data_IF_391073277594
#
_entry.id   IF_391073277594
#
_cell.length_a   1.000
_cell.length_b   1.000
_cell.length_c   1.000
_cell.angle_alpha   90.00
_cell.angle_beta   90.00
_cell.angle_gamma   90.00
#
_symmetry.space_group_name_H-M   'P 1'
#
loop_
_entity.id
_entity.type
_entity.pdbx_description
1 polymer ?
#
# COMPACT_ATOMS: atom_id res chain seq x y z
N UNK A 1 15.36 20.37 -0.12
CA UNK A 1 14.94 18.97 -0.94
C UNK A 1 14.93 19.12 -2.51
N UNK A 2 15.91 18.02 -3.14
CA UNK A 2 15.24 17.90 -4.48
C UNK A 2 13.90 17.76 -4.54
N UNK A 3 13.67 18.61 -5.87
CA UNK A 3 12.87 19.75 -6.22
C UNK A 3 11.51 18.52 -6.75
N UNK A 4 10.95 18.09 -6.15
CA UNK A 4 9.39 17.20 -6.24
C UNK A 4 8.79 17.26 -7.32
N UNK A 5 8.29 17.60 -8.15
CA UNK A 5 7.22 18.03 -9.09
C UNK A 5 5.76 17.17 -8.77
N UNK A 6 4.97 17.77 -8.88
CA UNK A 6 3.19 16.73 -8.14
C UNK A 6 3.50 15.93 -9.24
N UNK A 7 4.14 16.03 -10.48
CA UNK A 7 3.70 14.73 -11.80
C UNK A 7 4.48 13.62 -11.01
N UNK A 8 5.38 13.68 -10.63
CA UNK A 8 6.20 12.75 -10.12
C UNK A 8 5.71 12.13 -9.23
N UNK A 9 4.61 12.27 -8.31
CA UNK A 9 4.20 11.90 -6.84
C UNK A 9 2.98 11.28 -7.23
N UNK A 10 3.07 9.84 -7.11
CA UNK A 10 1.70 9.10 -6.91
C UNK A 10 1.11 8.85 -5.59
N UNK A 11 -0.17 9.08 -5.35
CA UNK A 11 -1.18 8.94 -4.45
C UNK A 11 -1.84 7.59 -4.69
N UNK A 12 -2.32 6.58 -4.25
CA UNK A 12 -2.87 5.74 -4.10
C UNK A 12 -3.79 5.46 -2.93
N UNK A 13 -4.96 5.22 -2.73
CA UNK A 13 -5.56 5.18 -2.19
C UNK A 13 -6.91 4.46 -1.96
N UNK A 14 -7.06 3.43 -1.34
CA UNK A 14 -7.87 2.47 -1.45
C UNK A 14 -9.28 2.06 -0.45
N UNK A 15 -10.22 2.15 -0.46
CA UNK A 15 -11.46 1.81 0.78
C UNK A 15 -12.20 0.66 0.02
N UNK A 16 -12.38 0.23 1.10
CA UNK A 16 -13.70 -1.22 0.49
C UNK A 16 -14.29 -1.20 1.55
N UNK A 17 -15.80 -1.26 1.75
CA UNK A 17 -16.66 -1.59 2.19
C UNK A 17 -17.33 -3.00 1.88
N UNK A 18 -17.01 -4.00 2.12
CA UNK A 18 -18.33 -5.32 2.34
C UNK A 18 -18.68 -5.12 0.59
N UNK A 19 -18.76 -6.17 0.10
CA UNK A 19 -19.51 -7.26 -0.47
C UNK A 19 -19.44 -8.55 -0.55
N UNK A 20 -20.78 -8.58 -0.32
CA UNK A 20 -20.92 -10.42 -0.01
C UNK A 20 -20.31 -11.23 -0.15
N UNK A 21 -19.82 -11.54 0.05
CA UNK A 21 -18.75 -12.67 -0.82
C UNK A 21 -18.98 -13.74 0.66
N UNK A 22 -19.91 -14.79 0.12
CA UNK A 22 -19.95 -15.83 1.01
C UNK A 22 -19.03 -16.39 1.98
N UNK A 23 -19.01 -16.39 2.93
CA UNK A 23 -18.10 -16.79 4.06
C UNK A 23 -18.25 -18.09 4.31
N UNK A 24 -16.76 -19.05 4.08
CA UNK A 24 -17.41 -20.49 3.55
C UNK A 24 -17.13 -20.84 5.25
N UNK A 25 -18.56 -21.38 5.53
CA UNK A 25 -18.24 -21.99 6.87
C UNK A 25 -17.25 -22.82 7.58
N UNK A 26 -16.62 -21.73 8.54
CA UNK A 26 -15.49 -22.08 9.22
C UNK A 26 -16.07 -22.37 10.56
N UNK A 27 -15.84 -23.66 10.88
CA UNK A 27 -16.31 -24.42 12.35
C UNK A 27 -16.34 -23.38 13.61
N UNK A 28 -17.96 -23.35 13.87
CA UNK A 28 -17.90 -22.52 15.11
C UNK A 28 -17.14 -22.94 16.53
N UNK A 29 -16.59 -22.05 16.98
CA UNK A 29 -16.43 -21.92 18.43
C UNK A 29 -15.77 -20.69 19.09
N UNK A 30 -16.37 -20.08 19.98
CA UNK A 30 -15.83 -18.81 20.22
C UNK A 30 -16.32 -17.12 19.86
N UNK A 31 -16.81 -16.39 20.81
CA UNK A 31 -17.60 -15.09 20.26
C UNK A 31 -16.49 -14.33 19.54
N UNK A 32 -17.24 -14.03 18.46
CA UNK A 32 -17.73 -12.72 17.61
C UNK A 32 -16.62 -11.91 17.71
N UNK A 33 -15.28 -11.80 17.32
CA UNK A 33 -14.60 -10.88 16.08
C UNK A 33 -15.92 -10.11 15.17
N UNK A 34 -16.45 -9.20 15.60
CA UNK A 34 -17.61 -8.58 14.74
C UNK A 34 -17.02 -7.62 13.07
N UNK A 35 -15.91 -7.71 13.59
CA UNK A 35 -14.93 -7.47 12.37
C UNK A 35 -13.84 -7.85 11.94
N UNK A 36 -13.12 -8.18 11.15
CA UNK A 36 -12.13 -8.14 10.27
C UNK A 36 -11.45 -7.05 9.68
N UNK A 37 -9.95 -6.61 10.17
CA UNK A 37 -9.99 -5.11 9.32
C UNK A 37 -8.58 -5.31 9.19
N UNK A 38 -7.96 -5.50 7.79
CA UNK A 38 -6.74 -5.27 7.14
C UNK A 38 -6.19 -3.96 6.28
N UNK A 39 -5.28 -3.59 6.80
CA UNK A 39 -4.64 -2.36 6.56
C UNK A 39 -3.33 -1.62 6.56
N UNK A 40 -2.88 -0.93 4.97
CA UNK A 40 -1.56 -0.40 4.86
C UNK A 40 -1.04 1.15 4.70
N UNK A 41 0.04 1.35 5.02
CA UNK A 41 -0.19 2.83 4.44
C UNK A 41 1.63 3.03 4.81
N UNK A 42 1.95 3.02 3.84
CA UNK A 42 3.80 3.42 3.27
C UNK A 42 3.71 4.40 2.33
N UNK A 43 5.22 4.83 2.06
CA UNK A 43 5.92 5.43 1.11
C UNK A 43 6.53 4.49 0.72
N UNK A 44 6.56 4.74 -0.62
CA UNK A 44 7.54 3.94 -1.32
C UNK A 44 8.18 5.38 -2.39
N UNK A 45 9.84 4.83 -2.49
CA UNK A 45 10.40 5.98 -3.37
C UNK A 45 11.57 5.59 -4.47
N UNK A 46 11.88 6.30 -5.28
CA UNK A 46 13.10 5.75 -6.05
C UNK A 46 14.68 5.99 -5.36
N UNK A 47 15.04 4.68 -5.63
CA UNK A 47 16.21 4.70 -5.18
C UNK A 47 17.20 5.76 -4.97
N UNK A 48 17.01 7.15 -6.18
CA UNK A 48 17.82 7.96 -6.17
C UNK A 48 17.58 9.16 -5.54
N UNK A 49 16.72 9.08 -4.50
CA UNK A 49 16.55 9.81 -3.92
C UNK A 49 16.63 9.11 -2.05
N UNK A 50 17.94 8.16 -2.42
CA UNK A 50 18.22 7.93 -0.95
C UNK A 50 18.71 8.61 0.11
N UNK A 51 19.02 9.94 -0.20
CA UNK A 51 19.33 10.67 0.82
C UNK A 51 18.00 11.17 1.43
N UNK A 52 16.79 10.63 1.60
CA UNK A 52 15.87 11.08 2.09
C UNK A 52 15.31 9.90 3.39
N UNK A 53 16.05 8.55 3.34
CA UNK A 53 16.14 7.92 4.51
C UNK A 53 17.10 8.47 5.44
N UNK A 54 17.95 9.14 5.14
CA UNK A 54 19.10 9.56 6.48
C UNK A 54 17.99 11.04 6.78
N UNK A 55 17.18 11.07 6.99
CA UNK A 55 16.84 12.70 7.38
C UNK A 55 15.48 12.30 8.45
N UNK A 56 14.87 11.00 8.41
CA UNK A 56 13.21 11.56 9.08
C UNK A 56 13.03 10.35 9.72
N UNK A 57 14.13 10.26 11.06
CA UNK A 57 13.58 9.33 11.64
C UNK A 57 12.33 9.72 12.96
N UNK A 58 11.85 11.12 12.45
CA UNK A 58 11.08 11.75 13.56
C UNK A 58 9.26 11.84 13.04
N UNK A 59 9.66 11.02 12.06
CA UNK A 59 8.47 11.45 11.43
C UNK A 59 7.48 10.06 11.54
N UNK A 60 8.17 8.59 11.53
CA UNK A 60 7.79 7.27 11.47
C UNK A 60 6.89 6.80 12.51
N UNK A 61 7.55 7.50 14.09
CA UNK A 61 6.68 7.57 15.14
C UNK A 61 5.16 7.59 15.22
N UNK A 62 4.64 8.62 14.33
CA UNK A 62 3.70 9.00 14.33
C UNK A 62 2.27 8.36 13.75
N UNK A 63 2.73 7.55 12.81
CA UNK A 63 2.36 7.31 11.41
C UNK A 63 2.23 6.00 11.17
N UNK A 64 3.58 5.57 11.48
CA UNK A 64 4.11 3.43 11.65
C UNK A 64 4.59 4.13 9.77
N UNK A 65 4.64 4.56 9.27
CA UNK A 65 4.63 4.60 7.76
C UNK A 65 5.90 3.64 7.21
N UNK A 66 6.07 2.60 7.03
CA UNK A 66 7.04 1.63 6.68
C UNK A 66 7.35 2.33 5.74
N UNK A 67 8.95 2.94 5.04
CA UNK A 67 9.73 3.04 3.95
C UNK A 67 10.37 1.92 3.14
N UNK A 68 10.39 2.44 1.90
CA UNK A 68 10.67 1.41 1.03
C UNK A 68 11.27 2.13 -0.33
N UNK A 69 12.50 1.32 -0.59
CA UNK A 69 13.24 1.96 -1.81
C UNK A 69 13.23 1.16 -3.26
N UNK A 70 12.76 1.60 -3.91
CA UNK A 70 12.61 1.10 -5.53
C UNK A 70 13.20 1.42 -6.68
N UNK A 71 13.59 1.19 -8.12
CA UNK A 71 14.07 1.44 -8.98
C UNK A 71 12.57 1.50 -9.90
N UNK A 72 12.05 2.41 -9.77
CA UNK A 72 11.13 3.60 -10.64
C UNK A 72 11.76 3.38 -12.09
N UNK A 73 12.54 3.92 -12.22
CA UNK A 73 13.74 4.28 -13.13
C UNK A 73 13.67 3.28 -14.40
N UNK A 74 14.36 1.93 -14.13
CA UNK A 74 14.71 0.94 -14.44
C UNK A 74 13.75 -0.04 -14.70
N UNK A 75 12.70 -0.05 -13.95
CA UNK A 75 12.36 -1.56 -13.31
C UNK A 75 10.61 -0.83 -12.67
N UNK A 76 10.13 0.04 -13.65
CA UNK A 76 8.82 0.63 -12.75
C UNK A 76 7.31 -0.40 -12.84
N UNK A 77 7.38 -0.88 -13.78
CA UNK A 77 6.77 -2.24 -13.63
C UNK A 77 6.59 -3.11 -12.66
N UNK A 78 7.50 -3.65 -12.60
CA UNK A 78 7.87 -4.73 -11.03
C UNK A 78 8.00 -3.98 -10.40
N UNK A 79 8.52 -2.51 -9.78
CA UNK A 79 8.14 -2.14 -8.52
C UNK A 79 7.16 -1.98 -8.29
N UNK A 80 5.68 -1.46 -9.38
CA UNK A 80 4.03 -1.55 -9.34
C UNK A 80 3.55 -2.84 -8.59
N UNK A 81 4.03 -3.93 -9.35
CA UNK A 81 3.84 -5.40 -8.61
C UNK A 81 4.49 -5.74 -7.56
N UNK A 82 5.43 -5.43 -7.33
CA UNK A 82 6.09 -5.68 -5.93
C UNK A 82 5.66 -5.05 -4.45
N UNK A 83 5.44 -3.93 -4.86
CA UNK A 83 4.15 -2.78 -3.84
C UNK A 83 3.63 -2.84 -3.84
N UNK A 84 2.09 -3.46 -5.20
CA UNK A 84 0.90 -4.31 -5.05
C UNK A 84 1.09 -5.49 -4.34
N UNK A 85 2.06 -6.43 -4.19
CA UNK A 85 1.85 -7.66 -3.29
C UNK A 85 2.07 -7.42 -1.83
N UNK A 86 3.15 -6.75 -1.83
CA UNK A 86 3.21 -6.17 -0.37
C UNK A 86 1.98 -5.90 0.45
N UNK A 87 1.25 -4.79 -0.09
CA UNK A 87 -0.08 -4.13 0.00
C UNK A 87 -0.80 -5.58 0.15
N UNK A 88 -1.12 -6.06 -0.64
CA UNK A 88 -1.84 -7.27 -0.48
C UNK A 88 -1.58 -8.44 0.54
N UNK A 89 -0.34 -8.26 0.97
CA UNK A 89 -0.60 -9.42 2.17
C UNK A 89 -1.32 -8.72 3.93
N UNK A 90 -1.25 -7.35 3.73
CA UNK A 90 -1.75 -6.40 4.81
C UNK A 90 -2.77 -6.23 4.48
N UNK A 91 -3.73 -6.52 3.42
CA UNK A 91 -5.00 -5.91 3.27
C UNK A 91 -5.68 -7.49 2.56
N UNK A 92 -6.76 -8.36 3.37
CA UNK A 92 -6.30 -9.47 3.28
C UNK A 92 -8.17 -9.76 2.22
N UNK A 93 -8.14 -8.56 1.17
CA UNK A 93 -9.21 -8.46 0.27
C UNK A 93 -8.42 -8.61 -1.18
N UNK A 94 -7.84 -8.41 -1.27
CA UNK A 94 -7.26 -7.66 -2.75
C UNK A 94 -6.49 -8.70 -3.45
N UNK A 95 -6.95 -8.96 -4.72
CA UNK A 95 -6.30 -10.38 -5.64
C UNK A 95 -4.60 -9.32 -5.98
N UNK A 96 -3.89 -9.88 -6.48
CA UNK A 96 -3.12 -9.14 -6.63
C UNK A 96 -3.38 -7.89 -8.34
N UNK A 97 -2.73 -6.98 -8.43
CA UNK A 97 -2.60 -5.92 -9.06
C UNK A 97 -4.53 -5.22 -9.36
N UNK A 98 -5.18 -5.55 -8.19
CA UNK A 98 -6.48 -4.71 -7.12
C UNK A 98 -5.89 -3.38 -6.75
N UNK A 99 -4.95 -3.54 -5.97
CA UNK A 99 -4.48 -1.72 -5.54
C UNK A 99 -3.58 -1.10 -6.08
N UNK A 100 -2.45 -1.42 -6.76
CA UNK A 100 -1.59 -0.92 -7.42
C UNK A 100 -2.51 -1.08 -9.39
N UNK A 101 -3.00 -0.33 -9.84
CA UNK A 101 -3.37 0.03 -11.72
C UNK A 101 -2.30 -0.28 -12.08
N UNK A 102 -2.09 -1.05 -13.22
CA UNK A 102 -0.63 -1.51 -14.46
C UNK A 102 -0.74 0.08 -14.66
N UNK A 103 0.91 0.18 -14.67
CA UNK A 103 1.04 1.76 -15.38
C UNK A 103 0.62 3.01 -14.37
N UNK A 104 0.64 2.27 -13.56
CA UNK A 104 0.68 3.76 -11.72
C UNK A 104 1.92 4.47 -11.85
N UNK A 105 3.01 3.45 -11.55
CA UNK A 105 4.27 3.60 -11.53
C UNK A 105 4.54 3.72 -12.91
N UNK A 106 5.42 4.98 -13.09
CA UNK A 106 6.14 5.41 -14.56
C UNK A 106 7.53 5.84 -14.01
N UNK A 107 8.67 5.44 -15.07
CA UNK A 107 10.03 6.13 -15.25
C UNK A 107 9.93 6.98 -14.09
N UNK A 108 9.71 8.31 -14.57
CA UNK A 108 9.10 9.66 -13.94
C UNK A 108 8.93 9.54 -12.25
N UNK A 109 8.43 8.25 -12.12
CA UNK A 109 8.01 8.48 -10.71
C UNK A 109 9.16 8.37 -9.70
N UNK A 110 9.01 9.38 -8.50
CA UNK A 110 9.84 9.48 -7.35
C UNK A 110 9.64 9.48 -6.02
N UNK A 111 8.24 9.53 -6.08
CA UNK A 111 7.11 8.98 -4.63
C UNK A 111 5.67 8.04 -5.05
N UNK A 112 5.75 7.32 -3.91
CA UNK A 112 4.23 6.38 -4.38
C UNK A 112 3.83 6.41 -2.95
N UNK A 113 2.91 6.62 -2.76
CA UNK A 113 2.16 6.43 -1.41
C UNK A 113 1.04 5.75 -1.29
N UNK A 114 1.12 4.60 -0.50
CA UNK A 114 0.28 3.98 -0.54
C UNK A 114 -1.18 3.65 0.50
N UNK A 115 -2.22 3.70 0.58
CA UNK A 115 -3.02 3.47 1.75
C UNK A 115 -4.13 2.71 1.22
N UNK A 116 -3.88 2.12 1.94
CA UNK A 116 -5.26 0.65 1.83
C UNK A 116 -5.79 0.16 2.74
N UNK A 117 -7.21 0.37 2.95
CA UNK A 117 -8.02 -0.34 3.99
C UNK A 117 -8.78 -1.38 3.61
N UNK A 118 -8.94 -2.63 4.47
CA UNK A 118 -10.03 -3.37 4.24
C UNK A 118 -10.75 -3.64 5.36
N UNK A 119 -12.22 -3.56 5.06
CA UNK A 119 -12.64 -3.64 6.71
C UNK A 119 -13.91 -4.76 6.34
N UNK A 120 -14.20 -5.67 7.20
CA UNK A 120 -15.08 -6.40 6.84
C UNK A 120 -15.90 -6.48 7.97
N UNK A 121 -16.99 -6.56 8.06
CA UNK A 121 -18.03 -6.77 9.26
C UNK A 121 -19.35 -7.31 9.20
N UNK A 122 -19.94 -7.78 10.22
CA UNK A 122 -21.05 -8.75 10.11
C UNK A 122 -22.03 -6.89 10.90
N UNK A 123 -23.40 -6.97 10.72
CA UNK A 123 -24.68 -6.32 11.61
C UNK A 123 -24.97 -6.76 12.53
#
# INVERSE_FOLDING_TARGET
LPDLREESIVEVTVYFADRDRDIPNRRRSMPQQRFDMGYVNNVHHDHRLAAMDARYHGVEETLRLERFSWDFTNAADKSCEEIDQYACLYTHAFEPGEIMPKGCITPSCQVCLVSAVDFRGSW
#
